data_IF_955511447303
#
_entry.id   IF_955511447303
#
_cell.length_a   1.000
_cell.length_b   1.000
_cell.length_c   1.000
_cell.angle_alpha   90.00
_cell.angle_beta   90.00
_cell.angle_gamma   90.00
#
_symmetry.space_group_name_H-M   'P 1'
#
loop_
_entity.id
_entity.type
_entity.pdbx_description
1 polymer ?
#
# COMPACT_ATOMS: atom_id res chain seq x y z
N UNK A 1 -1.55 0.08 -9.38
CA UNK A 1 -2.06 -0.92 -8.72
C UNK A 1 -1.67 -1.89 -7.84
N UNK A 2 -1.14 -1.43 -6.26
CA UNK A 2 0.03 -2.06 -5.55
C UNK A 2 -0.91 -3.39 -4.50
N UNK A 3 -0.37 -4.52 -4.88
CA UNK A 3 -1.01 -5.68 -4.79
C UNK A 3 -0.73 -5.90 -2.75
N UNK A 4 -2.01 -5.51 -2.16
CA UNK A 4 -2.17 -6.12 -0.72
C UNK A 4 -2.24 -8.00 -1.22
N UNK A 5 -1.47 -8.68 -1.63
CA UNK A 5 -1.55 -10.17 -1.24
C UNK A 5 -1.68 -10.78 0.03
N UNK A 6 -2.86 -10.85 0.49
CA UNK A 6 -2.75 -11.80 1.74
C UNK A 6 -2.95 -13.08 1.11
N UNK A 7 -2.38 -14.23 1.51
CA UNK A 7 -2.64 -16.19 1.19
C UNK A 7 -3.34 -16.19 2.05
N UNK A 8 -4.89 -16.53 1.66
CA UNK A 8 -5.36 -17.17 2.58
C UNK A 8 -5.54 -18.59 2.26
N UNK A 9 -5.19 -19.73 3.36
CA UNK A 9 -5.09 -21.23 2.97
C UNK A 9 -6.74 -21.57 3.35
N UNK A 10 -7.66 -22.17 2.08
CA UNK A 10 -8.95 -22.93 2.48
C UNK A 10 -8.55 -24.35 2.29
N UNK A 11 -8.67 -24.93 4.09
CA UNK A 11 -8.52 -26.18 4.15
C UNK A 11 -9.95 -26.83 3.71
N UNK A 12 -10.06 -27.43 2.23
CA UNK A 12 -11.08 -28.62 2.21
C UNK A 12 -10.96 -29.77 1.87
N UNK A 13 -10.65 -30.94 2.91
CA UNK A 13 -10.66 -32.29 2.54
C UNK A 13 -9.30 -32.45 1.69
N UNK A 14 -8.50 -31.60 1.02
CA UNK A 14 -7.39 -32.27 0.06
C UNK A 14 -6.89 -31.38 -1.06
N UNK A 15 -7.04 -30.33 -0.29
CA UNK A 15 -6.34 -28.88 -1.50
C UNK A 15 -6.13 -27.58 -0.36
N UNK A 16 -5.04 -26.84 -1.04
CA UNK A 16 -4.75 -25.84 -0.29
C UNK A 16 -4.82 -24.87 -1.63
N UNK A 17 -6.14 -23.88 -1.25
CA UNK A 17 -6.35 -22.68 -1.89
C UNK A 17 -5.64 -21.32 -2.04
N UNK A 18 -5.09 -20.75 -2.86
CA UNK A 18 -4.12 -19.84 -2.69
C UNK A 18 -4.96 -18.60 -3.12
N UNK A 19 -6.05 -17.70 -2.60
CA UNK A 19 -6.71 -16.51 -3.05
C UNK A 19 -5.81 -15.45 -2.85
N UNK A 20 -5.74 -14.42 -3.91
CA UNK A 20 -5.33 -13.24 -3.92
C UNK A 20 -6.32 -12.29 -2.97
N UNK A 21 -6.19 -11.07 -2.20
CA UNK A 21 -7.29 -10.94 -1.75
C UNK A 21 -6.87 -9.70 -2.03
N UNK A 22 -7.81 -8.08 -2.16
CA UNK A 22 -7.49 -6.43 -1.81
C UNK A 22 -8.62 -5.80 -1.84
N UNK A 23 -8.91 -4.82 -1.55
CA UNK A 23 -9.88 -3.83 -1.29
C UNK A 23 -9.73 -2.49 -1.89
N UNK A 24 -10.40 -1.97 -2.50
CA UNK A 24 -10.87 -0.67 -2.66
C UNK A 24 -11.96 0.13 -2.04
N UNK A 25 -11.63 1.70 -1.56
CA UNK A 25 -10.20 2.16 -1.19
C UNK A 25 -9.45 1.30 -0.25
N UNK A 26 -8.18 2.05 -0.79
CA UNK A 26 -7.11 0.68 0.43
C UNK A 26 -7.34 1.33 1.55
N UNK A 27 -7.86 2.75 2.03
CA UNK A 27 -7.32 3.04 3.85
C UNK A 27 -9.22 3.91 3.21
N UNK A 28 -10.23 2.99 3.80
CA UNK A 28 -11.38 3.60 3.77
C UNK A 28 -12.01 4.39 4.81
N UNK A 29 -12.81 5.32 4.72
CA UNK A 29 -13.26 6.29 5.79
C UNK A 29 -14.04 5.86 6.34
N UNK A 30 -14.51 5.72 7.66
CA UNK A 30 -15.65 5.75 8.17
C UNK A 30 -17.38 6.36 7.23
N UNK A 31 -17.71 5.49 7.21
CA UNK A 31 -19.06 5.55 6.29
C UNK A 31 -19.06 5.47 4.25
N UNK A 32 -17.64 4.95 4.18
CA UNK A 32 -16.76 4.80 2.60
C UNK A 32 -18.20 3.49 2.52
N UNK A 33 -18.29 3.86 1.21
CA UNK A 33 -18.19 2.19 0.49
C UNK A 33 -17.08 1.49 0.12
N UNK A 34 -16.60 0.44 0.68
CA UNK A 34 -15.09 -0.52 0.39
C UNK A 34 -15.84 -1.65 -0.70
N UNK A 35 -15.24 -2.33 -1.41
CA UNK A 35 -15.42 -3.01 -2.71
C UNK A 35 -13.48 -4.53 -2.03
N UNK A 36 -14.14 -5.58 -0.99
CA UNK A 36 -13.24 -6.22 -1.56
C UNK A 36 -13.22 -7.17 -2.45
N UNK A 37 -12.06 -7.87 -3.14
CA UNK A 37 -11.67 -8.34 -4.34
C UNK A 37 -11.09 -9.93 -4.01
N UNK A 38 -11.51 -10.75 -4.44
CA UNK A 38 -11.25 -12.28 -4.43
C UNK A 38 -10.63 -12.90 -5.46
N UNK A 39 -9.77 -12.60 -6.10
CA UNK A 39 -8.65 -13.41 -7.34
C UNK A 39 -8.45 -14.95 -6.91
N UNK A 40 -9.10 -15.65 -7.95
CA UNK A 40 -8.65 -17.00 -7.44
C UNK A 40 -8.31 -17.67 -8.75
N UNK A 41 -7.49 -16.60 -9.61
CA UNK A 41 -7.27 -17.27 -11.05
C UNK A 41 -6.06 -17.82 -10.69
N UNK A 42 -5.29 -18.23 -9.53
CA UNK A 42 -4.44 -19.29 -9.34
C UNK A 42 -5.14 -20.83 -9.41
N UNK A 43 -5.95 -20.87 -9.07
CA UNK A 43 -6.51 -21.75 -8.82
C UNK A 43 -7.30 -22.46 -10.38
N UNK A 44 -7.03 -23.42 -10.83
CA UNK A 44 -7.63 -23.67 -12.12
C UNK A 44 -9.20 -24.41 -12.42
N UNK A 45 -8.71 -25.39 -11.10
CA UNK A 45 -9.81 -26.02 -10.14
C UNK A 45 -11.33 -25.14 -9.73
N UNK A 46 -10.90 -23.82 -9.36
CA UNK A 46 -11.71 -22.68 -8.42
C UNK A 46 -12.30 -22.14 -9.36
N UNK A 47 -11.65 -21.73 -10.43
CA UNK A 47 -11.74 -20.33 -11.15
C UNK A 47 -13.87 -20.22 -11.82
N UNK A 48 -14.21 -21.27 -11.87
CA UNK A 48 -15.33 -21.32 -12.18
C UNK A 48 -16.81 -22.28 -11.47
N UNK A 49 -16.00 -22.84 -10.77
CA UNK A 49 -17.19 -24.10 -10.26
C UNK A 49 -17.67 -23.89 -8.88
N UNK A 50 -17.31 -22.14 -7.96
CA UNK A 50 -18.04 -22.47 -6.87
C UNK A 50 -18.13 -21.27 -6.40
N UNK A 51 -19.52 -20.55 -5.80
CA UNK A 51 -19.89 -19.62 -5.43
C UNK A 51 -19.15 -19.20 -4.29
N UNK A 52 -18.23 -17.82 -4.32
CA UNK A 52 -17.24 -17.48 -3.05
C UNK A 52 -18.56 -16.63 -2.19
N UNK A 53 -18.27 -16.75 -0.79
CA UNK A 53 -18.82 -16.13 0.31
C UNK A 53 -18.01 -15.29 0.91
N UNK A 54 -17.94 -14.10 1.27
CA UNK A 54 -17.67 -13.05 2.51
C UNK A 54 -17.83 -13.52 3.92
N UNK A 55 -17.31 -13.49 4.90
CA UNK A 55 -17.87 -13.69 6.10
C UNK A 55 -17.45 -12.19 6.75
N UNK A 56 -18.09 -11.37 7.23
CA UNK A 56 -17.77 -10.33 8.08
C UNK A 56 -18.01 -10.00 9.68
N UNK A 57 -17.19 -9.81 10.27
CA UNK A 57 -17.59 -9.54 11.73
C UNK A 57 -17.09 -8.42 12.10
N UNK A 58 -17.62 -7.40 13.16
CA UNK A 58 -16.83 -5.84 13.74
C UNK A 58 -15.99 -6.54 14.84
N UNK A 59 -16.60 -7.50 15.32
CA UNK A 59 -16.02 -8.10 16.91
C UNK A 59 -14.78 -8.95 16.59
N UNK A 60 -14.74 -9.91 15.48
CA UNK A 60 -13.81 -10.98 15.21
C UNK A 60 -14.44 -12.57 15.95
N UNK A 61 -15.86 -12.29 16.59
CA UNK A 61 -16.36 -13.75 16.87
C UNK A 61 -17.19 -13.71 16.19
N UNK A 62 -18.49 -12.89 15.77
CA UNK A 62 -19.83 -12.91 15.36
C UNK A 62 -19.52 -12.62 14.11
N UNK A 63 -20.00 -13.75 13.16
CA UNK A 63 -19.29 -13.93 11.12
C UNK A 63 -20.77 -13.87 10.66
N UNK A 64 -21.13 -13.25 10.11
CA UNK A 64 -22.29 -12.88 8.75
C UNK A 64 -21.78 -13.51 7.32
N UNK A 65 -22.64 -14.18 6.74
CA UNK A 65 -21.72 -14.95 5.48
C UNK A 65 -22.70 -13.96 4.32
N UNK A 66 -22.34 -13.69 3.43
CA UNK A 66 -22.51 -12.75 2.20
C UNK A 66 -22.20 -13.74 0.89
N UNK A 67 -22.91 -13.55 -0.23
CA UNK A 67 -22.48 -14.36 -1.35
C UNK A 67 -21.57 -12.63 -2.00
N UNK A 68 -20.56 -13.20 -2.70
CA UNK A 68 -19.38 -12.50 -3.87
C UNK A 68 -20.27 -12.29 -4.80
N UNK A 69 -20.36 -11.44 -5.77
CA UNK A 69 -20.68 -11.26 -7.21
C UNK A 69 -19.67 -11.32 -8.02
N UNK A 70 -19.36 -12.23 -9.12
CA UNK A 70 -18.10 -12.14 -10.20
C UNK A 70 -17.81 -11.02 -10.82
N UNK A 71 -16.71 -10.20 -10.65
CA UNK A 71 -16.49 -9.38 -11.12
C UNK A 71 -15.85 -9.40 -12.71
N UNK A 72 -16.47 -9.24 -13.87
CA UNK A 72 -15.70 -9.51 -15.46
C UNK A 72 -15.06 -8.71 -15.44
N UNK A 73 -14.87 -7.06 -15.06
CA UNK A 73 -14.82 -6.31 -15.05
C UNK A 73 -12.97 -5.72 -14.57
N UNK A 74 -12.58 -6.65 -13.64
CA UNK A 74 -11.27 -7.10 -13.11
C UNK A 74 -10.60 -8.07 -14.08
N UNK A 75 -11.05 -9.27 -13.75
CA UNK A 75 -10.70 -10.61 -14.38
C UNK A 75 -11.77 -11.57 -14.05
N UNK A 76 -11.97 -12.35 -15.49
CA UNK A 76 -12.96 -13.12 -15.56
C UNK A 76 -13.05 -14.15 -14.20
N UNK A 77 -12.30 -14.31 -13.23
CA UNK A 77 -11.99 -15.09 -11.91
C UNK A 77 -12.03 -14.31 -10.71
N UNK A 78 -12.15 -13.21 -10.40
CA UNK A 78 -12.36 -12.33 -9.34
C UNK A 78 -13.80 -12.03 -8.99
N UNK A 79 -14.21 -12.90 -7.48
CA UNK A 79 -14.83 -12.05 -7.13
C UNK A 79 -15.51 -10.58 -5.67
N UNK A 80 -16.50 -9.99 -5.90
CA UNK A 80 -16.26 -8.98 -5.72
C UNK A 80 -17.82 -8.56 -4.67
N UNK A 81 -17.26 -8.01 -2.97
CA UNK A 81 -18.11 -7.73 -2.68
C UNK A 81 -18.24 -6.32 -1.58
N UNK A 82 -19.02 -5.74 -2.11
CA UNK A 82 -19.33 -4.29 -1.65
C UNK A 82 -19.87 -3.88 -0.47
N UNK A 83 -19.93 -3.32 0.67
CA UNK A 83 -20.55 -2.75 1.91
C UNK A 83 -20.26 -1.27 2.21
N UNK A 84 -20.48 -0.85 3.07
CA UNK A 84 -19.99 0.61 3.71
C UNK A 84 -19.88 0.37 5.15
N UNK A 85 -18.74 0.65 5.15
CA UNK A 85 -17.90 0.48 6.61
C UNK A 85 -18.00 1.59 7.55
N UNK A 86 -18.59 1.04 8.20
CA UNK A 86 -18.71 2.00 9.68
C UNK A 86 -17.57 1.61 10.90
N UNK A 87 -17.23 0.42 11.14
CA UNK A 87 -16.32 -0.10 12.00
C UNK A 87 -15.58 -0.45 11.64
N UNK A 88 -14.42 -1.05 12.30
CA UNK A 88 -13.80 -1.99 12.34
C UNK A 88 -13.90 -3.61 11.80
N UNK A 89 -13.93 -4.08 10.80
CA UNK A 89 -14.52 -5.05 10.09
C UNK A 89 -13.40 -6.42 9.95
N UNK A 90 -13.84 -7.20 10.78
CA UNK A 90 -12.83 -8.30 10.64
C UNK A 90 -13.51 -9.19 9.48
N UNK A 91 -13.05 -9.93 8.23
CA UNK A 91 -13.26 -10.73 6.83
C UNK A 91 -12.20 -12.36 6.79
N UNK A 92 -13.14 -12.96 6.57
CA UNK A 92 -12.79 -14.27 6.03
C UNK A 92 -13.87 -14.64 4.67
N UNK A 93 -12.63 -15.17 3.37
CA UNK A 93 -13.58 -15.27 2.58
C UNK A 93 -13.02 -17.29 2.02
N UNK A 94 -14.63 -17.74 1.99
CA UNK A 94 -14.59 -19.04 1.50
C UNK A 94 -15.04 -19.54 0.49
N UNK A 95 -16.01 -20.57 -0.29
CA UNK A 95 -16.46 -21.48 -1.01
C UNK A 95 -17.74 -22.20 -0.08
N UNK A 96 -17.88 -22.09 1.35
CA UNK A 96 -18.67 -22.44 1.88
C UNK A 96 -19.41 -21.22 2.77
N UNK A 97 -21.14 -21.57 2.57
CA UNK A 97 -21.17 -20.26 3.22
C UNK A 97 -22.33 -20.81 4.62
N UNK A 98 -22.12 -22.23 4.70
CA UNK A 98 -22.92 -22.62 6.38
C UNK A 98 -21.63 -22.87 7.40
N UNK A 99 -20.51 -23.60 6.94
CA UNK A 99 -19.36 -24.54 7.71
C UNK A 99 -18.39 -23.50 7.69
N UNK A 100 -18.40 -22.57 8.26
CA UNK A 100 -17.30 -21.08 8.78
C UNK A 100 -16.67 -21.83 10.06
N UNK A 101 -15.19 -22.40 9.99
CA UNK A 101 -14.23 -22.12 11.11
C UNK A 101 -13.52 -20.76 11.52
N UNK A 102 -14.06 -19.64 12.52
CA UNK A 102 -13.43 -18.88 13.03
C UNK A 102 -12.11 -19.59 13.67
N UNK A 103 -11.16 -19.81 12.47
CA UNK A 103 -9.36 -19.37 13.22
C UNK A 103 -9.28 -18.82 12.70
N UNK A 104 -8.10 -17.85 13.79
CA UNK A 104 -7.30 -16.93 13.89
C UNK A 104 -6.42 -16.40 12.77
N UNK A 105 -5.98 -17.70 12.05
CA UNK A 105 -4.79 -17.50 10.64
C UNK A 105 -5.38 -17.09 9.63
N UNK A 106 -6.90 -17.22 9.15
CA UNK A 106 -7.80 -17.28 8.24
C UNK A 106 -8.32 -15.51 8.08
N UNK A 107 -8.25 -14.97 9.45
CA UNK A 107 -8.70 -14.18 9.70
C UNK A 107 -7.57 -12.25 8.70
N UNK A 108 -8.73 -12.16 7.90
CA UNK A 108 -8.00 -10.49 7.60
C UNK A 108 -8.87 -9.27 8.12
N UNK A 109 -8.26 -8.14 8.21
CA UNK A 109 -8.86 -7.46 9.03
C UNK A 109 -8.74 -5.93 8.34
N UNK A 110 -9.70 -5.19 8.24
CA UNK A 110 -9.83 -4.16 7.61
C UNK A 110 -10.19 -3.03 8.85
N UNK A 111 -8.95 -3.01 9.32
CA UNK A 111 -8.77 -1.48 10.42
C UNK A 111 -9.77 0.09 9.65
N UNK A 112 -10.48 -0.08 10.18
CA UNK A 112 -11.18 1.60 10.07
C UNK A 112 -9.89 2.58 10.40
N UNK A 113 -9.35 3.67 10.16
CA UNK A 113 -8.16 4.61 10.38
C UNK A 113 -8.87 5.00 11.23
N UNK A 114 -7.96 4.99 12.91
CA UNK A 114 -8.49 5.45 14.21
C UNK A 114 -8.80 6.68 13.92
N UNK A 115 -10.29 7.10 14.27
CA UNK A 115 -11.05 8.56 14.09
C UNK A 115 -10.48 9.71 13.70
N UNK A 116 -9.55 9.69 13.03
CA UNK A 116 -8.31 11.01 12.44
C UNK A 116 -8.94 11.23 11.17
N UNK A 117 -10.04 12.14 11.03
CA UNK A 117 -10.42 12.97 10.13
C UNK A 117 -10.01 13.61 9.01
N UNK A 118 -9.18 12.55 8.32
CA UNK A 118 -8.44 13.83 7.14
C UNK A 118 -9.57 14.58 5.88
N UNK A 119 -10.71 14.30 6.53
CA UNK A 119 -11.67 15.24 5.42
C UNK A 119 -11.52 16.77 4.92
N UNK A 120 -10.85 17.36 6.10
CA UNK A 120 -10.53 18.52 6.25
C UNK A 120 -8.89 18.85 5.54
N UNK A 121 -7.94 17.95 5.79
CA UNK A 121 -7.28 17.83 4.55
C UNK A 121 -7.58 17.35 3.19
N UNK A 122 -8.52 16.70 2.95
CA UNK A 122 -8.08 16.26 1.44
C UNK A 122 -9.20 17.83 0.85
N UNK A 123 -10.31 17.95 1.48
CA UNK A 123 -11.24 19.11 1.30
C UNK A 123 -9.96 20.86 0.97
N UNK A 124 -8.72 20.78 1.94
CA UNK A 124 -7.92 21.59 1.36
C UNK A 124 -6.78 21.41 0.38
N UNK A 125 -6.31 20.11 0.54
CA UNK A 125 -5.47 19.57 -0.86
C UNK A 125 -6.71 19.82 -2.09
N UNK A 126 -7.75 19.35 -2.54
CA UNK A 126 -8.66 19.29 -3.62
C UNK A 126 -8.79 20.94 -3.92
N UNK A 127 -9.03 22.13 -3.09
CA UNK A 127 -9.01 23.66 -3.13
C UNK A 127 -7.05 23.92 -2.93
N UNK A 128 -6.64 23.46 -3.51
CA UNK A 128 -5.25 24.02 -3.74
C UNK A 128 -4.71 24.67 -2.33
N UNK A 129 -5.12 24.68 -1.18
CA UNK A 129 -4.47 25.53 -0.08
C UNK A 129 -3.88 24.51 0.70
N UNK A 130 -2.17 24.37 0.47
CA UNK A 130 -1.70 23.63 0.77
C UNK A 130 -0.89 23.55 1.93
N UNK A 131 -0.82 25.35 2.63
CA UNK A 131 -0.46 25.31 3.64
C UNK A 131 -1.47 24.77 5.15
N UNK A 132 -2.78 25.48 4.29
CA UNK A 132 -3.39 24.75 5.30
C UNK A 132 -4.07 23.15 5.11
N UNK A 133 -3.46 22.70 4.25
CA UNK A 133 -3.60 20.92 4.71
C UNK A 133 -2.22 20.29 5.59
N UNK A 134 -0.85 21.54 4.93
CA UNK A 134 0.25 20.80 5.80
C UNK A 134 0.08 21.44 7.37
N UNK A 135 -0.54 22.43 7.09
CA UNK A 135 -1.25 22.33 9.10
C UNK A 135 -2.08 21.78 9.57
N UNK A 136 -3.12 20.87 9.35
CA UNK A 136 -3.75 20.07 9.55
C UNK A 136 -3.53 18.77 9.71
N UNK A 137 -2.23 18.51 8.67
CA UNK A 137 -1.46 17.04 8.60
C UNK A 137 -0.71 17.52 10.18
N UNK A 138 -0.13 18.08 10.25
CA UNK A 138 0.87 18.74 11.63
C UNK A 138 0.16 18.60 13.00
N UNK A 139 -1.18 19.12 13.06
CA UNK A 139 -1.86 19.09 14.29
C UNK A 139 -2.65 17.12 14.18
N UNK A 140 -3.19 16.75 13.36
CA UNK A 140 -2.83 14.97 13.33
C UNK A 140 -1.83 14.03 13.70
N UNK A 141 -0.86 14.68 13.54
CA UNK A 141 0.37 14.47 13.95
C UNK A 141 1.10 14.43 15.36
N UNK A 142 0.37 15.62 15.83
CA UNK A 142 0.74 15.89 17.30
C UNK A 142 -0.49 15.47 18.46
N UNK A 143 -1.56 14.97 17.65
CA UNK A 143 -2.02 14.53 18.02
C UNK A 143 -2.56 12.84 18.32
N UNK A 144 -1.82 11.88 17.76
CA UNK A 144 -1.92 10.69 17.81
C UNK A 144 -1.19 10.02 18.53
N UNK A 145 -0.87 9.23 18.90
CA UNK A 145 0.75 7.96 18.93
C UNK A 145 0.64 7.16 18.35
N UNK A 146 -0.21 6.68 17.22
CA UNK A 146 -0.16 5.71 16.18
C UNK A 146 0.88 5.95 15.11
N UNK A 147 1.97 5.28 15.45
CA UNK A 147 3.55 5.45 14.81
C UNK A 147 2.62 5.64 13.14
N UNK A 148 1.96 4.75 12.71
CA UNK A 148 2.04 4.64 11.28
C UNK A 148 0.67 5.70 10.56
N UNK A 149 0.21 6.51 11.55
CA UNK A 149 -0.78 7.75 11.31
C UNK A 149 0.47 8.82 11.54
N UNK A 150 1.20 8.75 12.21
CA UNK A 150 2.81 9.84 12.42
C UNK A 150 3.07 9.91 10.70
N UNK A 151 3.85 8.42 10.18
CA UNK A 151 4.09 7.77 9.35
C UNK A 151 3.40 8.47 7.71
N UNK A 152 2.22 8.69 8.04
CA UNK A 152 1.45 8.57 6.61
C UNK A 152 1.15 10.34 6.96
N UNK A 153 1.05 11.41 8.05
CA UNK A 153 1.00 12.40 7.94
C UNK A 153 2.37 13.39 7.17
N UNK A 154 3.69 12.07 7.87
CA UNK A 154 5.07 12.61 7.21
C UNK A 154 4.86 13.02 5.87
N UNK A 155 4.27 11.61 5.44
CA UNK A 155 4.18 10.99 3.39
C UNK A 155 3.36 12.00 3.08
N UNK A 156 2.00 12.62 3.48
CA UNK A 156 1.25 13.34 2.65
C UNK A 156 1.90 14.45 2.69
N UNK A 157 2.71 15.38 3.68
CA UNK A 157 3.65 16.63 3.85
C UNK A 157 4.53 16.50 2.23
N UNK A 158 5.20 15.27 2.87
CA UNK A 158 6.42 14.56 1.44
C UNK A 158 5.66 14.98 0.51
N UNK A 159 4.94 14.58 -0.06
CA UNK A 159 3.67 14.29 -1.27
C UNK A 159 3.48 16.00 -2.08
N UNK A 160 3.29 16.66 -0.97
CA UNK A 160 2.94 18.00 -0.92
C UNK A 160 3.61 18.49 -2.10
N UNK A 161 5.27 18.80 -1.09
CA UNK A 161 6.12 19.42 -1.34
C UNK A 161 6.74 18.96 -2.86
N UNK A 162 6.19 17.43 -3.12
CA UNK A 162 6.93 16.90 -4.72
C UNK A 162 6.27 17.39 -5.86
N UNK A 163 4.83 17.12 -5.73
CA UNK A 163 3.86 17.27 -6.45
C UNK A 163 3.13 18.71 -7.03
N UNK A 164 3.01 19.37 -6.03
CA UNK A 164 2.37 20.87 -5.70
C UNK A 164 3.01 22.00 -5.78
N UNK A 165 4.35 21.93 -4.95
CA UNK A 165 5.47 22.84 -5.11
C UNK A 165 6.44 22.38 -5.49
N UNK A 166 6.80 21.74 -5.80
CA UNK A 166 7.49 21.01 -6.92
C UNK A 166 8.80 21.00 -6.37
N UNK A 167 9.29 21.15 -4.98
CA UNK A 167 10.74 21.87 -4.52
C UNK A 167 11.11 20.39 -3.96
N UNK A 168 12.01 19.76 -5.07
CA UNK A 168 12.86 18.41 -4.82
C UNK A 168 13.44 17.91 -3.81
N UNK A 169 13.80 19.26 -3.32
CA UNK A 169 15.00 19.53 -2.29
C UNK A 169 14.64 19.17 -0.50
N UNK A 170 13.57 20.22 -0.80
CA UNK A 170 12.88 20.00 0.54
C UNK A 170 11.98 18.55 0.92
N UNK A 171 11.47 18.07 -0.69
CA UNK A 171 10.20 16.59 -0.77
C UNK A 171 11.86 15.73 -0.33
N UNK A 172 12.94 15.40 -0.20
CA UNK A 172 13.90 14.57 -0.63
C UNK A 172 14.34 14.64 0.90
N UNK A 173 14.24 15.75 1.57
CA UNK A 173 14.46 15.41 3.39
C UNK A 173 13.58 15.39 3.97
N UNK A 174 12.34 15.62 3.76
CA UNK A 174 11.11 14.59 4.38
C UNK A 174 11.21 13.28 3.97
N UNK A 175 11.30 12.73 2.77
CA UNK A 175 11.19 11.10 2.64
C UNK A 175 12.64 10.38 3.72
N UNK A 176 13.56 11.70 3.40
CA UNK A 176 14.79 10.47 4.08
C UNK A 176 14.33 10.79 5.78
N UNK A 177 13.82 11.78 6.27
CA UNK A 177 13.26 11.92 7.72
C UNK A 177 12.07 10.79 7.98
N UNK A 178 11.38 10.14 7.28
CA UNK A 178 10.06 8.72 7.17
C UNK A 178 11.19 7.84 7.39
N UNK A 179 12.33 7.90 6.68
CA UNK A 179 13.04 6.65 6.40
C UNK A 179 13.68 6.35 7.51
N UNK A 180 14.34 7.41 8.10
CA UNK A 180 14.88 6.94 9.25
C UNK A 180 14.29 6.90 10.75
N UNK A 181 12.81 8.12 10.97
CA UNK A 181 12.38 8.24 12.05
C UNK A 181 11.11 6.64 12.32
N UNK A 182 11.22 6.16 10.97
CA UNK A 182 10.12 4.96 11.18
C UNK A 182 10.15 3.69 11.16
N UNK A 183 9.83 2.73 11.47
CA UNK A 183 9.92 1.39 11.17
C UNK A 183 9.97 0.58 9.85
N UNK A 184 10.76 0.07 8.90
CA UNK A 184 10.88 -0.93 7.84
C UNK A 184 9.29 -1.48 7.19
N UNK A 185 8.77 -2.00 8.62
CA UNK A 185 6.98 -2.32 8.02
C UNK A 185 6.21 -1.27 8.12
N UNK A 186 6.73 -0.19 8.09
CA UNK A 186 5.42 1.08 7.49
C UNK A 186 5.68 1.17 6.03
N UNK A 187 4.41 1.25 5.78
CA UNK A 187 4.08 1.18 3.87
C UNK A 187 5.00 2.46 3.73
N UNK A 188 4.70 3.73 4.59
CA UNK A 188 4.77 5.01 4.05
C UNK A 188 6.39 4.80 4.26
N UNK A 189 7.18 4.33 4.52
CA UNK A 189 8.66 3.82 4.64
C UNK A 189 9.47 3.61 2.80
N UNK A 190 8.43 2.24 2.81
CA UNK A 190 9.11 1.56 1.90
C UNK A 190 8.37 2.60 0.33
N UNK A 191 7.43 3.16 0.14
CA UNK A 191 7.02 4.40 -0.62
C UNK A 191 8.22 5.69 -0.63
N UNK A 192 8.17 5.90 0.26
CA UNK A 192 9.00 6.64 1.15
C UNK A 192 11.13 6.32 0.55
N UNK A 193 11.80 5.23 0.18
CA UNK A 193 12.63 4.81 -0.10
C UNK A 193 12.59 4.70 -1.40
N UNK A 194 11.70 4.29 -2.48
CA UNK A 194 11.90 4.59 -3.87
C UNK A 194 11.42 5.63 -4.31
N UNK A 195 10.66 6.56 -3.56
CA UNK A 195 10.38 7.75 -4.42
C UNK A 195 11.70 8.98 -4.23
N UNK A 196 12.47 8.51 -2.61
CA UNK A 196 13.55 9.44 -2.64
C UNK A 196 14.65 9.13 -3.65
N UNK A 197 14.90 7.89 -3.65
CA UNK A 197 15.80 7.33 -5.21
C UNK A 197 15.68 7.99 -6.41
N UNK A 198 14.26 7.88 -6.64
CA UNK A 198 13.96 8.46 -8.10
C UNK A 198 14.06 10.54 -7.97
N UNK A 199 13.82 11.00 -6.63
CA UNK A 199 14.16 12.36 -6.99
C UNK A 199 16.02 12.29 -7.05
N UNK A 200 16.30 11.32 -6.42
CA UNK A 200 17.75 11.80 -6.46
C UNK A 200 18.90 11.22 -7.81
N UNK A 201 17.99 10.59 -8.85
CA UNK A 201 17.89 10.20 -9.73
C UNK A 201 18.01 11.40 -10.73
N UNK A 202 16.80 11.63 -10.77
CA UNK A 202 15.80 12.50 -11.55
C UNK A 202 15.99 14.00 -11.68
N UNK A 203 16.27 14.29 -10.11
CA UNK A 203 16.15 15.86 -10.19
C UNK A 203 17.14 16.25 -9.58
N UNK A 204 17.53 16.16 -8.75
CA UNK A 204 19.03 16.32 -7.83
C UNK A 204 20.20 15.79 -8.52
N UNK A 205 19.89 14.72 -9.63
CA UNK A 205 21.89 14.53 -9.72
C UNK A 205 22.91 13.62 -8.94
N UNK A 206 21.91 13.20 -7.84
CA UNK A 206 22.55 12.61 -6.67
C UNK A 206 22.42 11.41 -7.13
N UNK A 207 23.32 10.83 -7.93
CA UNK A 207 23.29 9.30 -8.58
C UNK A 207 23.62 7.97 -7.51
N UNK A 208 25.03 8.63 -7.08
CA UNK A 208 25.64 7.76 -6.04
C UNK A 208 24.35 7.32 -4.72
N UNK A 209 23.34 8.50 -4.24
CA UNK A 209 22.60 8.53 -3.31
C UNK A 209 21.55 7.59 -3.87
N UNK A 210 20.83 7.89 -5.02
CA UNK A 210 20.17 6.92 -5.29
C UNK A 210 20.17 5.39 -5.32
N UNK A 211 21.54 4.94 -5.86
CA UNK A 211 21.63 3.52 -6.47
C UNK A 211 21.72 3.39 -4.88
N UNK A 212 22.06 3.93 -3.91
CA UNK A 212 22.42 3.44 -2.35
C UNK A 212 20.63 3.43 -2.08
N UNK A 213 19.87 4.25 -2.15
CA UNK A 213 18.64 3.90 -1.87
C UNK A 213 17.67 3.08 -2.62
N UNK A 214 18.05 2.60 -3.70
CA UNK A 214 16.79 1.44 -4.49
C UNK A 214 17.81 0.47 -4.09
N UNK A 215 18.93 0.34 -4.00
CA UNK A 215 19.27 -0.99 -3.19
C UNK A 215 18.98 -1.31 -1.82
N UNK A 216 19.04 -0.54 -0.95
CA UNK A 216 18.34 -0.27 0.33
C UNK A 216 16.68 -0.69 0.53
N UNK A 217 16.23 -0.57 -0.55
CA UNK A 217 14.94 -0.42 -1.44
C UNK A 217 14.86 -2.18 -1.46
N UNK A 218 15.03 -2.84 -2.68
CA UNK A 218 15.90 -4.27 -2.38
C UNK A 218 15.93 -5.55 -1.40
N UNK A 219 16.49 -4.91 -0.75
CA UNK A 219 16.93 -5.55 0.28
C UNK A 219 15.86 -5.89 1.93
N UNK A 220 15.38 -4.73 1.75
CA UNK A 220 14.11 -4.60 2.59
C UNK A 220 13.09 -5.36 1.76
N UNK A 221 12.52 -5.31 0.58
CA UNK A 221 11.48 -5.71 0.31
C UNK A 221 11.55 -6.55 -1.11
N UNK A 222 12.49 -7.51 -1.29
CA UNK A 222 13.35 -8.44 -2.15
C UNK A 222 12.39 -9.09 -3.12
N UNK A 223 10.94 -9.14 -2.13
CA UNK A 223 9.24 -9.63 -3.29
C UNK A 223 8.40 -9.01 -3.99
N UNK A 224 9.00 -7.62 -4.01
CA UNK A 224 7.85 -6.17 -4.19
C UNK A 224 8.11 -6.23 -5.61
N UNK A 225 6.45 -5.75 -5.90
CA UNK A 225 6.58 -5.57 -7.17
C UNK A 225 7.06 -4.65 -8.43
N UNK A 226 7.72 -3.53 -7.40
CA UNK A 226 8.80 -2.44 -7.97
C UNK A 226 10.35 -2.86 -8.06
N UNK A 227 10.15 -4.34 -7.78
CA UNK A 227 11.69 -5.03 -7.89
C UNK A 227 11.88 -4.55 -9.60
N UNK A 228 11.26 -4.96 -10.67
CA UNK A 228 11.85 -5.34 -11.67
C UNK A 228 12.09 -3.53 -12.58
N UNK A 229 11.43 -2.62 -11.82
CA UNK A 229 11.35 -1.36 -12.15
C UNK A 229 12.99 -0.60 -11.54
N UNK A 230 13.00 -0.76 -10.24
CA UNK A 230 14.32 -0.75 -9.44
C UNK A 230 15.52 -1.38 -10.19
N UNK A 231 15.43 -2.77 -10.88
CA UNK A 231 16.81 -3.06 -11.42
C UNK A 231 16.95 -2.60 -12.83
N UNK A 232 15.77 -2.08 -13.67
CA UNK A 232 16.16 -1.05 -14.65
C UNK A 232 16.39 0.36 -14.61
N UNK A 233 16.05 1.07 -13.44
CA UNK A 233 16.75 2.21 -13.17
C UNK A 233 18.33 2.30 -12.35
N UNK A 234 18.57 0.76 -11.94
CA UNK A 234 19.59 0.96 -11.13
C UNK A 234 21.20 0.57 -12.46
N UNK A 235 20.45 -0.18 -13.73
CA UNK A 235 21.39 -0.28 -14.73
C UNK A 235 21.34 0.89 -15.46
N UNK A 236 20.78 1.84 -15.64
CA UNK A 236 20.74 2.93 -16.07
C UNK A 236 21.99 3.79 -15.13
N UNK A 237 21.19 4.35 -14.35
CA UNK A 237 22.40 4.99 -13.26
C UNK A 237 23.88 4.53 -13.06
N UNK A 238 24.36 3.21 -13.47
CA UNK A 238 25.46 2.59 -13.41
C UNK A 238 26.12 3.07 -14.53
N UNK A 239 25.46 2.88 -15.60
CA UNK A 239 26.03 3.82 -17.10
C UNK A 239 26.65 5.03 -16.71
N UNK A 240 25.64 5.69 -16.23
CA UNK A 240 25.76 7.16 -15.92
C UNK A 240 27.60 7.48 -15.19
N UNK A 241 27.05 6.70 -13.96
CA UNK A 241 28.49 6.66 -13.11
C UNK A 241 29.68 6.44 -13.50
N UNK A 242 29.26 5.34 -14.29
CA UNK A 242 30.96 4.88 -14.65
C UNK A 242 31.49 6.02 -15.82
N UNK A 243 30.61 6.72 -16.56
CA UNK A 243 30.59 8.00 -17.47
C UNK A 243 31.36 9.02 -16.43
N UNK A 244 30.81 9.41 -15.81
CA UNK A 244 31.47 10.65 -15.06
C UNK A 244 32.56 10.19 -14.42
N UNK A 245 32.75 9.04 -14.24
CA UNK A 245 33.87 8.46 -13.33
C UNK A 245 35.43 8.59 -14.55
N UNK A 246 34.87 8.51 -15.60
CA UNK A 246 35.90 8.23 -16.61
C UNK A 246 36.57 9.67 -17.02
N UNK A 247 35.28 10.80 -16.95
CA UNK A 247 35.78 12.14 -17.36
C UNK A 247 36.68 12.95 -15.69
N UNK A 248 36.05 12.64 -15.24
CA UNK A 248 37.12 12.28 -13.59
C UNK A 248 38.65 12.32 -14.15
N UNK A 249 38.49 11.31 -13.89
CA UNK A 249 39.67 10.56 -14.48
C UNK A 249 40.65 11.28 -15.48
N UNK A 250 39.96 11.27 -16.74
CA UNK A 250 40.94 11.86 -17.67
C UNK A 250 40.92 13.69 -17.67
N UNK A 251 40.59 14.32 -16.69
CA UNK A 251 40.92 15.33 -16.48
C UNK A 251 42.09 15.93 -15.13
N UNK A 252 42.58 14.93 -14.81
CA UNK A 252 43.64 14.91 -14.06
C UNK A 252 45.46 14.34 -15.42
#
# INVERSE_FOLDING_TARGET
MTNNKFLILILNFAYILCIDVNWDPYLPANGEEITIFADVSKNKEFQFRYPMYIHLSNDGKDYKSYQMKLDYLQKSSTWAYSFIIDSTTFFQIDNNKFYFKNEDWKNAKIVLENNIDFHEVSVALESKKYNTAINFLNQIKENTEDISIKARTDYMIAEVFLNDFKDFSVAADLYSDIIYSYPNHIIEVKKSLFTLAYIYANHLDYFSDAIFFYKKFKSNYPSDDLITSIDYELNNLSKINLELKSLLNSSK
#
